data_IF_421591342171
#
_entry.id   IF_421591342171
#
_cell.length_a   1.000
_cell.length_b   1.000
_cell.length_c   1.000
_cell.angle_alpha   90.00
_cell.angle_beta   90.00
_cell.angle_gamma   90.00
#
_symmetry.space_group_name_H-M   'P 1'
#
loop_
_entity.id
_entity.type
_entity.pdbx_description
1 polymer ?
#
# COMPACT_ATOMS: atom_id res chain seq x y z
N UNK A 1 -24.19 23.93 -30.78
CA UNK A 1 -22.68 23.92 -29.84
C UNK A 1 -22.78 22.24 -29.83
N UNK A 2 -21.78 21.83 -29.89
CA UNK A 2 -21.81 19.90 -30.48
C UNK A 2 -20.52 19.54 -29.04
N UNK A 3 -20.75 19.21 -28.13
CA UNK A 3 -20.30 18.73 -27.39
C UNK A 3 -19.87 17.36 -28.03
N UNK A 4 -18.31 17.29 -27.73
CA UNK A 4 -17.46 16.63 -28.03
C UNK A 4 -17.67 15.69 -26.91
N UNK A 5 -17.57 14.07 -27.21
CA UNK A 5 -17.32 13.38 -26.45
C UNK A 5 -16.14 13.58 -25.79
N UNK A 6 -16.22 13.79 -24.35
CA UNK A 6 -15.29 14.05 -23.09
C UNK A 6 -13.88 12.74 -23.59
N UNK A 7 -13.18 12.93 -23.29
CA UNK A 7 -11.53 12.09 -23.80
C UNK A 7 -12.53 10.64 -23.03
N UNK A 8 -12.51 9.50 -23.94
CA UNK A 8 -12.69 8.24 -23.31
C UNK A 8 -11.32 7.69 -22.76
N UNK A 9 -11.62 7.60 -21.11
CA UNK A 9 -10.43 7.08 -20.49
C UNK A 9 -10.39 5.76 -20.71
N UNK A 10 -8.78 5.76 -21.30
CA UNK A 10 -8.31 4.44 -21.96
C UNK A 10 -8.42 3.58 -21.05
N UNK A 11 -9.24 2.21 -21.84
CA UNK A 11 -10.46 1.20 -20.63
C UNK A 11 -8.49 0.35 -20.24
N UNK A 12 -8.68 0.69 -18.84
CA UNK A 12 -7.57 -0.19 -18.41
C UNK A 12 -7.32 -1.21 -18.33
N UNK A 13 -6.80 -1.95 -18.98
CA UNK A 13 -7.04 -3.80 -19.44
C UNK A 13 -5.81 -4.19 -18.21
N UNK A 14 -7.30 -4.65 -17.00
CA UNK A 14 -7.10 -5.01 -16.33
C UNK A 14 -5.88 -6.79 -16.37
N UNK A 15 -6.14 -7.60 -17.52
CA UNK A 15 -5.47 -8.86 -17.73
C UNK A 15 -3.98 -8.39 -17.79
N UNK A 16 -3.45 -7.10 -18.68
CA UNK A 16 -1.88 -6.90 -18.82
C UNK A 16 -1.61 -5.94 -17.41
N UNK A 17 -2.06 -5.19 -17.26
CA UNK A 17 -1.86 -4.37 -15.49
C UNK A 17 -1.46 -5.76 -14.50
N UNK A 18 -2.56 -6.83 -14.58
CA UNK A 18 -2.04 -8.02 -13.65
C UNK A 18 -0.61 -8.95 -14.16
N UNK A 19 -0.64 -8.89 -15.04
CA UNK A 19 0.47 -9.22 -15.64
C UNK A 19 1.85 -8.52 -15.58
N UNK A 20 1.75 -7.42 -16.03
CA UNK A 20 3.22 -6.76 -15.48
C UNK A 20 3.68 -5.88 -14.68
N UNK A 21 2.04 -5.64 -13.43
CA UNK A 21 2.29 -5.61 -12.03
C UNK A 21 2.38 -6.05 -11.07
N UNK A 22 2.74 -7.82 -11.76
CA UNK A 22 2.81 -9.20 -11.21
C UNK A 22 4.60 -9.59 -10.87
N UNK A 23 4.82 -9.11 -12.73
CA UNK A 23 6.50 -9.09 -12.92
C UNK A 23 6.86 -7.85 -12.46
N UNK A 24 6.75 -6.49 -12.30
CA UNK A 24 7.49 -5.54 -11.51
C UNK A 24 6.92 -5.26 -9.85
N UNK A 25 6.33 -6.53 -9.28
CA UNK A 25 6.25 -6.58 -7.92
C UNK A 25 7.12 -6.44 -7.22
N UNK A 26 8.29 -6.50 -7.18
CA UNK A 26 9.37 -6.82 -6.73
C UNK A 26 10.55 -5.50 -6.64
N UNK A 27 9.83 -4.74 -7.86
CA UNK A 27 10.35 -3.66 -8.16
C UNK A 27 9.97 -2.43 -7.07
N UNK A 28 8.58 -2.42 -7.30
CA UNK A 28 7.71 -1.91 -6.44
C UNK A 28 7.67 -2.13 -4.82
N UNK A 29 8.01 -3.30 -4.80
CA UNK A 29 8.47 -3.50 -3.24
C UNK A 29 9.27 -3.14 -2.84
N UNK A 30 10.38 -3.06 -3.29
CA UNK A 30 12.32 -2.56 -3.35
C UNK A 30 11.31 -0.89 -3.03
N UNK A 31 10.45 0.14 -4.11
CA UNK A 31 10.04 0.97 -3.90
C UNK A 31 9.65 1.56 -2.66
N UNK A 32 8.51 1.03 -2.21
CA UNK A 32 7.84 1.01 -0.93
C UNK A 32 8.80 0.88 -0.01
N UNK A 33 9.70 -0.52 0.33
CA UNK A 33 10.75 -0.01 0.89
C UNK A 33 11.21 1.07 1.59
N UNK A 34 12.10 1.79 0.33
CA UNK A 34 12.89 2.68 0.62
C UNK A 34 12.70 3.50 1.47
N UNK A 35 10.89 3.91 1.38
CA UNK A 35 10.48 4.97 1.96
C UNK A 35 9.80 4.45 2.99
N UNK A 36 9.26 3.11 3.40
CA UNK A 36 8.82 2.93 4.77
C UNK A 36 9.68 1.62 5.80
N UNK A 37 10.66 1.25 5.14
CA UNK A 37 11.36 -0.16 6.14
C UNK A 37 12.07 0.93 7.02
N UNK A 38 12.61 0.05 8.06
CA UNK A 38 12.81 0.57 9.18
C UNK A 38 12.50 1.72 10.08
N UNK A 39 10.89 1.96 9.68
CA UNK A 39 10.23 3.24 10.43
C UNK A 39 9.81 3.28 11.40
N UNK A 40 9.82 4.21 12.26
CA UNK A 40 8.81 4.39 13.68
C UNK A 40 8.27 5.12 13.74
N UNK A 41 6.93 4.85 14.19
CA UNK A 41 6.19 6.32 14.54
C UNK A 41 5.57 5.88 16.13
N UNK A 42 5.46 7.52 16.80
CA UNK A 42 5.36 7.06 18.17
C UNK A 42 3.85 7.01 17.92
N UNK A 43 2.98 6.21 18.60
CA UNK A 43 1.76 6.79 18.53
C UNK A 43 1.35 7.28 20.34
N UNK A 44 2.03 7.02 21.12
CA UNK A 44 1.43 7.69 22.62
C UNK A 44 3.13 7.36 23.41
N UNK A 45 3.36 7.86 24.45
CA UNK A 45 4.56 7.89 25.58
C UNK A 45 4.53 6.51 25.64
N UNK A 46 4.36 5.63 25.80
CA UNK A 46 3.98 4.35 26.30
C UNK A 46 4.10 3.01 24.73
N UNK A 47 3.59 3.80 23.24
CA UNK A 47 3.55 2.83 22.38
C UNK A 47 4.30 3.15 20.99
N UNK A 48 4.74 3.03 20.03
CA UNK A 48 5.48 3.07 19.04
C UNK A 48 5.28 1.67 18.09
N UNK A 49 5.11 2.17 17.10
CA UNK A 49 4.44 1.19 15.37
C UNK A 49 6.10 1.62 14.82
N UNK A 50 6.74 0.52 14.65
CA UNK A 50 7.60 0.20 13.53
C UNK A 50 7.09 -0.75 12.43
N UNK A 51 7.72 -0.22 11.07
CA UNK A 51 7.22 -0.70 10.18
C UNK A 51 8.63 -1.43 9.56
N UNK A 52 8.80 -2.99 9.58
CA UNK A 52 9.86 -3.35 9.19
C UNK A 52 9.81 -3.34 7.11
N UNK A 53 9.00 -3.46 6.82
CA UNK A 53 8.73 -3.09 5.45
C UNK A 53 7.41 -3.75 4.61
N UNK A 54 7.80 -4.20 3.03
CA UNK A 54 6.86 -4.55 2.42
C UNK A 54 6.99 -5.77 2.20
N UNK A 55 6.37 -7.05 2.59
CA UNK A 55 6.47 -8.75 2.18
C UNK A 55 6.46 -8.88 1.16
N UNK A 56 5.23 -7.70 0.19
CA UNK A 56 4.77 -8.95 -0.73
C UNK A 56 4.24 -7.75 -1.41
N UNK A 57 3.84 -7.42 -2.56
CA UNK A 57 3.16 -7.02 -3.46
C UNK A 57 2.37 -7.87 -4.38
N UNK A 58 1.43 -7.82 -4.54
CA UNK A 58 0.36 -8.36 -6.01
C UNK A 58 -0.58 -7.50 -6.57
N UNK A 59 -0.55 -7.75 -8.04
CA UNK A 59 -2.33 -7.46 -8.70
C UNK A 59 -3.00 -8.23 -8.87
N UNK A 60 -3.88 -8.04 -8.90
CA UNK A 60 -5.43 -8.91 -9.16
C UNK A 60 -6.00 -7.85 -10.24
N UNK A 61 -5.96 -8.40 -11.47
CA UNK A 61 -6.49 -7.79 -12.51
C UNK A 61 -5.87 -5.90 -12.04
N UNK A 62 -6.84 -4.86 -12.35
CA UNK A 62 -6.86 -3.38 -12.03
C UNK A 62 -6.64 -3.34 -10.27
N UNK A 63 -6.36 -4.42 -8.96
CA UNK A 63 -6.03 -3.69 -7.85
C UNK A 63 -4.66 -4.40 -7.44
N UNK A 64 -4.30 -3.43 -6.77
CA UNK A 64 -2.75 -3.78 -6.43
C UNK A 64 -3.20 -4.02 -4.82
N UNK A 65 -2.41 -4.98 -4.21
CA UNK A 65 -2.54 -5.19 -2.80
C UNK A 65 -0.62 -5.26 -2.43
N UNK A 66 -1.03 -4.87 -1.59
CA UNK A 66 0.42 -4.91 -0.57
C UNK A 66 0.43 -5.27 0.52
N UNK A 67 1.31 -5.99 1.16
CA UNK A 67 1.34 -6.55 2.70
C UNK A 67 2.93 -5.77 3.29
N UNK A 68 2.44 -5.54 4.46
CA UNK A 68 3.31 -4.52 5.33
C UNK A 68 3.54 -5.09 6.73
N UNK A 69 4.59 -5.66 6.79
CA UNK A 69 4.85 -6.38 8.32
C UNK A 69 5.22 -5.26 9.42
N UNK A 70 4.95 -4.91 10.28
CA UNK A 70 4.56 -4.44 11.61
C UNK A 70 4.58 -4.72 12.92
N UNK A 71 5.24 -4.29 13.89
CA UNK A 71 5.25 -4.34 15.17
C UNK A 71 5.14 -3.25 16.22
N UNK A 72 4.30 -3.40 16.72
CA UNK A 72 3.57 -2.27 17.80
C UNK A 72 4.52 -2.80 18.86
N UNK A 73 5.49 -1.62 19.39
CA UNK A 73 6.35 -1.56 20.59
C UNK A 73 5.44 -1.09 21.44
N UNK A 74 5.49 -1.96 22.90
CA UNK A 74 4.55 -1.47 23.83
C UNK A 74 5.24 -1.53 25.46
N UNK A 75 5.35 -0.33 26.13
CA UNK A 75 6.01 -0.29 27.43
C UNK A 75 5.46 -1.40 28.42
N UNK A 76 3.88 -1.53 28.16
CA UNK A 76 3.83 -2.25 29.58
C UNK A 76 3.16 -3.58 29.25
N UNK A 77 2.86 -3.82 28.21
CA UNK A 77 2.31 -4.88 27.52
C UNK A 77 3.11 -5.56 26.77
N UNK A 78 3.32 -7.08 26.07
CA UNK A 78 3.80 -7.40 25.28
C UNK A 78 3.87 -6.76 24.17
N UNK A 79 4.97 -6.90 22.98
CA UNK A 79 4.91 -6.28 21.47
C UNK A 79 3.80 -7.24 20.99
N UNK A 80 3.20 -6.47 19.96
CA UNK A 80 2.98 -7.23 19.29
C UNK A 80 3.09 -6.95 17.94
N UNK A 81 3.49 -8.35 16.92
CA UNK A 81 3.87 -8.25 15.12
C UNK A 81 2.70 -8.78 14.44
N UNK A 82 2.18 -8.58 13.71
CA UNK A 82 1.62 -8.84 12.43
C UNK A 82 1.60 -7.93 11.13
N UNK A 83 0.70 -7.71 10.54
CA UNK A 83 0.60 -7.51 8.80
C UNK A 83 -0.56 -6.72 8.29
N UNK A 84 -0.34 -5.66 8.00
CA UNK A 84 -1.09 -4.31 7.16
C UNK A 84 -1.47 -5.00 6.18
N UNK A 85 -2.91 -5.20 5.41
CA UNK A 85 -3.19 -5.32 3.92
C UNK A 85 -3.12 -4.01 3.51
N UNK A 86 -2.71 -3.50 2.41
CA UNK A 86 -3.26 -2.61 1.84
C UNK A 86 -3.74 -2.65 0.38
N UNK A 87 -5.24 -1.92 -0.31
CA UNK A 87 -5.41 -1.98 -1.36
C UNK A 87 -4.98 -0.92 -2.00
N UNK A 88 -5.00 -0.82 -3.47
CA UNK A 88 -4.74 0.32 -4.32
C UNK A 88 -5.52 0.11 -5.22
N UNK A 89 -6.11 0.51 -6.18
CA UNK A 89 -6.51 0.43 -7.66
C UNK A 89 -5.75 1.58 -8.37
N UNK A 90 -5.69 0.68 -9.74
CA UNK A 90 -4.91 1.28 -10.78
C UNK A 90 -5.80 2.10 -11.40
N UNK A 91 -5.24 3.47 -11.59
CA UNK A 91 -6.33 4.54 -12.54
C UNK A 91 -5.98 4.58 -13.44
N UNK A 92 -4.48 4.59 -14.16
CA UNK A 92 -4.14 3.92 -15.76
C UNK A 92 -3.00 3.51 -15.57
N UNK A 93 -2.57 2.83 -17.03
CA UNK A 93 -1.68 2.38 -17.27
C UNK A 93 -1.25 2.57 -18.66
N UNK A 94 -0.01 3.21 -18.83
CA UNK A 94 0.50 3.53 -19.98
C UNK A 94 1.85 3.95 -20.30
N UNK A 95 2.80 3.26 -21.27
CA UNK A 95 3.97 3.46 -21.75
C UNK A 95 4.52 2.64 -20.35
N UNK A 96 4.47 1.78 -20.20
CA UNK A 96 5.00 0.45 -18.92
C UNK A 96 5.08 1.56 -17.07
N UNK A 97 4.45 2.21 -17.64
CA UNK A 97 3.95 3.24 -16.12
C UNK A 97 2.75 2.93 -15.82
N UNK A 98 2.42 2.43 -14.28
CA UNK A 98 1.24 2.12 -13.37
C UNK A 98 0.53 3.08 -12.37
N UNK A 99 -0.16 3.84 -12.97
CA UNK A 99 -0.67 4.40 -11.64
C UNK A 99 -1.70 3.81 -10.81
N UNK A 100 -1.08 4.16 -9.06
CA UNK A 100 -2.55 3.40 -8.16
C UNK A 100 -3.03 4.79 -7.67
N UNK A 101 -4.35 4.51 -7.37
CA UNK A 101 -4.90 5.42 -6.33
C UNK A 101 -6.06 4.44 -5.39
N UNK A 102 -6.84 5.82 -5.17
CA UNK A 102 -7.70 5.00 -3.91
C UNK A 102 -7.34 4.17 -2.80
N UNK A 103 -6.00 4.48 -2.42
CA UNK A 103 -5.22 3.68 -1.46
C UNK A 103 -6.08 3.27 -0.31
N UNK A 104 -6.26 2.34 0.54
CA UNK A 104 -6.85 2.01 1.30
C UNK A 104 -6.40 0.89 2.44
N UNK A 105 -6.70 1.07 3.78
CA UNK A 105 -6.41 -0.44 4.55
C UNK A 105 -7.53 -1.06 4.39
N UNK A 106 -7.58 -2.55 3.79
CA UNK A 106 -7.92 -3.50 3.93
C UNK A 106 -8.55 -4.12 5.38
N UNK A 107 -6.84 -4.93 5.32
CA UNK A 107 -7.60 -5.43 7.24
C UNK A 107 -6.06 -5.36 7.53
N UNK A 108 -5.86 -5.44 9.22
CA UNK A 108 -4.92 -5.08 9.93
C UNK A 108 -4.73 -6.56 11.43
N UNK A 109 -3.91 -7.63 10.70
CA UNK A 109 -3.59 -9.03 11.23
C UNK A 109 -2.40 -7.91 12.28
N UNK A 110 -2.86 -8.38 13.93
CA UNK A 110 -1.41 -7.54 14.88
C UNK A 110 -2.42 -9.16 16.24
N UNK A 111 -1.02 -9.91 16.00
CA UNK A 111 -1.09 -10.68 17.43
C UNK A 111 -1.29 -10.03 18.95
N UNK A 112 -2.07 -10.83 20.14
CA UNK A 112 -2.20 -10.22 21.17
C UNK A 112 -2.98 -8.94 21.58
N UNK A 113 -3.60 -8.42 20.49
CA UNK A 113 -3.93 -6.69 20.27
C UNK A 113 -5.50 -6.67 20.35
N UNK A 114 -6.00 -5.70 20.96
CA UNK A 114 -7.29 -4.75 20.22
C UNK A 114 -6.62 -3.76 19.44
N UNK A 115 -7.14 -3.66 18.36
CA UNK A 115 -6.08 -3.36 17.76
C UNK A 115 -5.73 -1.47 17.78
N UNK A 116 -4.79 -1.08 17.17
CA UNK A 116 -4.18 0.52 17.12
C UNK A 116 -5.26 1.32 16.12
N UNK A 117 -5.83 2.51 16.54
CA UNK A 117 -6.60 2.93 16.10
C UNK A 117 -6.34 3.07 14.59
N UNK A 118 -7.50 2.86 13.69
CA UNK A 118 -7.26 2.81 11.94
C UNK A 118 -6.33 3.99 11.40
N UNK A 119 -6.44 5.27 12.19
CA UNK A 119 -5.71 6.23 11.57
C UNK A 119 -3.89 6.04 11.73
N UNK A 120 -3.94 5.10 12.66
CA UNK A 120 -1.96 4.50 12.41
C UNK A 120 -1.64 3.73 11.00
N UNK A 121 -2.53 3.47 10.70
CA UNK A 121 -2.33 1.90 9.61
C UNK A 121 -2.49 2.79 8.84
N UNK A 122 -3.59 3.53 8.58
CA UNK A 122 -3.81 4.65 7.20
C UNK A 122 -2.35 5.34 7.11
N UNK A 123 -2.13 6.19 8.01
CA UNK A 123 -0.75 6.41 8.12
C UNK A 123 0.50 5.71 7.44
N UNK A 124 0.37 5.01 7.93
CA UNK A 124 1.51 3.63 7.73
C UNK A 124 1.01 3.63 6.22
N UNK A 125 0.11 3.11 5.95
CA UNK A 125 -0.37 3.02 4.54
C UNK A 125 -0.44 4.05 3.68
N UNK A 126 -0.24 5.65 4.13
CA UNK A 126 -0.32 6.54 3.03
C UNK A 126 1.16 6.44 2.81
N UNK A 127 1.95 6.66 3.62
CA UNK A 127 3.38 6.38 3.40
C UNK A 127 4.05 5.64 2.50
N UNK A 128 3.67 4.35 2.42
CA UNK A 128 4.28 3.28 1.64
C UNK A 128 3.98 3.44 0.26
N UNK A 129 2.39 3.81 0.21
CA UNK A 129 1.77 3.76 -0.92
C UNK A 129 1.04 5.17 -1.11
N UNK A 130 1.68 6.11 -1.34
CA UNK A 130 1.41 7.92 -1.62
C UNK A 130 -0.15 7.15 -2.25
N UNK A 131 -1.49 8.15 -2.08
CA UNK A 131 -2.46 8.67 -3.63
C UNK A 131 -2.02 9.15 -4.27
N UNK A 132 -2.53 8.58 -5.53
CA UNK A 132 -1.62 9.24 -6.89
C UNK A 132 -0.07 8.36 -6.76
N UNK A 133 0.37 7.72 -6.66
CA UNK A 133 1.44 7.48 -6.88
C UNK A 133 1.89 6.27 -8.00
N UNK A 134 2.86 6.73 -8.83
CA UNK A 134 2.68 5.81 -9.67
C UNK A 134 4.29 5.28 -9.90
N UNK A 135 4.72 4.17 -10.90
CA UNK A 135 5.08 2.99 -10.59
C UNK A 135 5.82 2.84 -12.19
N UNK A 136 7.33 3.41 -12.70
CA UNK A 136 7.80 3.11 -13.87
C UNK A 136 8.60 2.06 -14.13
N UNK A 137 8.87 1.63 -14.94
CA UNK A 137 10.15 0.35 -15.11
C UNK A 137 11.14 1.24 -15.21
#
# INVERSE_FOLDING_TARGET
MLAGPGPAAAQVNCRVVQSIGNALSGQIRNEMNARVADTSYRISRRKSLNIYGVDQVRFDGCRMQAVLSVKLKRKIRRDASGTVRIGATVQSFAGGRICVGNVEVEDVSLSRTLGVGERWYRRAANRALPNAQCFSR
#
